data_IF_989204578064
#
_entry.id   IF_989204578064
#
_cell.length_a   1.000
_cell.length_b   1.000
_cell.length_c   1.000
_cell.angle_alpha   90.00
_cell.angle_beta   90.00
_cell.angle_gamma   90.00
#
_symmetry.space_group_name_H-M   'P 1'
#
loop_
_entity.id
_entity.type
_entity.pdbx_description
1 polymer ?
#
# COMPACT_ATOMS: atom_id res chain seq x y z
N UNK A 1 36.17 -57.94 -42.67
CA UNK A 1 35.37 -58.21 -41.31
C UNK A 1 35.10 -56.29 -40.53
N UNK A 2 34.56 -55.79 -40.60
CA UNK A 2 34.30 -54.39 -40.55
C UNK A 2 34.22 -54.22 -39.12
N UNK A 3 34.98 -54.14 -38.06
CA UNK A 3 34.86 -54.09 -36.78
C UNK A 3 33.45 -53.14 -36.68
N UNK A 4 32.44 -53.00 -35.40
CA UNK A 4 31.50 -51.81 -35.02
C UNK A 4 31.94 -50.83 -34.67
N UNK A 5 31.46 -49.64 -35.01
CA UNK A 5 31.38 -48.24 -35.13
C UNK A 5 30.83 -48.10 -33.94
N UNK A 6 31.74 -47.29 -32.70
CA UNK A 6 31.18 -47.45 -31.30
C UNK A 6 29.88 -46.39 -31.42
N UNK A 7 28.56 -46.09 -30.74
CA UNK A 7 28.16 -44.89 -30.42
C UNK A 7 28.31 -43.81 -30.69
N UNK A 8 28.09 -42.83 -31.35
CA UNK A 8 28.31 -41.40 -31.02
C UNK A 8 27.93 -40.98 -29.52
N UNK A 9 28.92 -41.04 -28.37
CA UNK A 9 28.97 -40.21 -26.91
C UNK A 9 28.00 -38.91 -27.17
N UNK A 10 27.09 -38.97 -26.28
CA UNK A 10 26.23 -37.67 -26.20
C UNK A 10 26.94 -36.89 -25.48
N UNK A 11 26.97 -35.07 -26.27
CA UNK A 11 28.05 -34.07 -25.66
C UNK A 11 27.56 -33.70 -24.17
N UNK A 12 28.46 -33.51 -23.32
CA UNK A 12 28.39 -32.96 -22.23
C UNK A 12 27.63 -32.28 -21.83
N UNK A 13 26.48 -32.44 -20.78
CA UNK A 13 25.96 -31.59 -20.31
C UNK A 13 26.73 -30.22 -19.68
N UNK A 14 26.60 -29.03 -20.71
CA UNK A 14 27.21 -27.94 -20.06
C UNK A 14 26.16 -27.22 -19.21
N UNK A 15 26.29 -27.60 -17.81
CA UNK A 15 26.00 -26.96 -16.84
C UNK A 15 25.89 -25.20 -17.34
N UNK A 16 24.75 -24.79 -17.63
CA UNK A 16 24.61 -23.18 -18.13
C UNK A 16 25.39 -22.76 -16.82
N UNK A 17 26.54 -21.30 -16.48
CA UNK A 17 26.92 -20.84 -15.98
C UNK A 17 26.22 -19.92 -14.71
N UNK A 18 25.84 -20.36 -13.37
CA UNK A 18 24.36 -19.60 -13.08
C UNK A 18 25.10 -18.10 -12.64
N UNK A 19 24.29 -17.65 -13.20
CA UNK A 19 25.11 -16.02 -13.70
C UNK A 19 24.29 -15.00 -12.22
N UNK A 20 25.50 -15.46 -11.43
CA UNK A 20 25.26 -14.62 -9.73
C UNK A 20 24.88 -13.21 -10.29
N UNK A 21 25.51 -12.62 -11.21
CA UNK A 21 24.71 -11.04 -11.20
C UNK A 21 23.00 -11.07 -11.39
N UNK A 22 22.76 -11.72 -12.79
CA UNK A 22 21.39 -11.83 -12.44
C UNK A 22 20.50 -12.25 -11.23
N UNK A 23 21.00 -13.37 -10.99
CA UNK A 23 20.22 -13.75 -9.63
C UNK A 23 20.25 -12.68 -8.39
N UNK A 24 21.24 -11.75 -8.18
CA UNK A 24 21.55 -10.65 -7.43
C UNK A 24 20.73 -9.27 -7.69
N UNK A 25 20.62 -9.07 -9.26
CA UNK A 25 19.45 -8.11 -9.12
C UNK A 25 17.93 -8.76 -9.40
N UNK A 26 17.48 -9.79 -9.60
CA UNK A 26 15.98 -10.30 -9.57
C UNK A 26 16.30 -10.53 -8.29
N UNK A 27 16.93 -10.85 -6.98
CA UNK A 27 16.44 -10.62 -5.73
C UNK A 27 16.10 -9.28 -4.98
N UNK A 28 17.24 -7.96 -5.63
CA UNK A 28 17.02 -6.47 -5.25
C UNK A 28 15.47 -6.17 -5.82
N UNK A 29 15.22 -6.22 -7.01
CA UNK A 29 14.26 -6.02 -7.66
C UNK A 29 12.67 -6.77 -6.72
N UNK A 30 13.09 -7.99 -6.10
CA UNK A 30 11.57 -8.72 -5.69
C UNK A 30 11.72 -8.09 -4.00
N UNK A 31 13.08 -7.48 -3.64
CA UNK A 31 12.52 -7.23 -1.97
C UNK A 31 12.17 -6.24 -2.65
N UNK A 32 12.45 -5.05 -3.51
CA UNK A 32 12.23 -3.50 -4.07
C UNK A 32 10.48 -3.46 -3.65
N UNK A 33 10.14 -4.64 -4.40
CA UNK A 33 8.29 -5.12 -5.26
C UNK A 33 7.80 -5.38 -3.46
N UNK A 34 8.47 -6.11 -2.85
CA UNK A 34 7.90 -6.33 -1.24
C UNK A 34 7.65 -5.16 -0.47
N UNK A 35 8.91 -4.69 -0.66
CA UNK A 35 9.00 -3.07 0.30
C UNK A 35 7.85 -2.00 -0.08
N UNK A 36 7.65 -1.89 -1.54
CA UNK A 36 6.81 -1.10 -2.26
C UNK A 36 5.08 -1.66 -1.81
N UNK A 37 5.36 -2.21 -2.29
CA UNK A 37 3.69 -3.55 -2.11
C UNK A 37 3.38 -3.23 -0.68
N UNK A 38 4.41 -4.02 0.42
CA UNK A 38 4.12 -3.34 2.26
C UNK A 38 3.41 -2.05 2.30
N UNK A 39 3.85 -0.59 1.53
CA UNK A 39 3.48 0.95 1.57
C UNK A 39 2.00 0.83 0.96
N UNK A 40 2.01 0.52 0.48
CA UNK A 40 0.62 0.30 -0.52
C UNK A 40 -0.56 -0.50 0.48
N UNK A 41 -0.20 -1.63 1.32
CA UNK A 41 -1.48 -2.03 2.10
C UNK A 41 -1.59 -1.25 3.52
N UNK A 42 -2.62 -1.10 3.46
CA UNK A 42 -3.65 -0.63 4.67
C UNK A 42 -3.44 -1.22 6.25
N UNK A 43 -3.04 -0.66 7.29
CA UNK A 43 -2.78 -1.25 8.22
C UNK A 43 -3.42 -1.14 9.51
N UNK A 44 -4.23 -1.70 10.19
CA UNK A 44 -4.82 -1.30 11.31
C UNK A 44 -4.20 -0.86 12.82
N UNK A 45 -3.89 0.25 13.23
CA UNK A 45 -3.24 0.85 14.21
C UNK A 45 -3.68 0.98 15.33
N UNK A 46 -5.26 0.74 15.43
CA UNK A 46 -5.89 1.03 16.79
C UNK A 46 -7.40 0.02 16.60
N UNK A 47 -8.10 -0.34 17.35
CA UNK A 47 -9.14 -0.51 17.51
C UNK A 47 -9.71 -0.79 19.12
N UNK A 48 -10.61 0.21 19.73
CA UNK A 48 -10.87 1.18 21.00
C UNK A 48 -12.24 1.28 20.46
N UNK A 49 -12.86 1.25 21.95
CA UNK A 49 -14.25 1.89 22.19
C UNK A 49 -14.47 3.44 21.41
N UNK A 50 -13.47 4.04 21.14
CA UNK A 50 -14.04 5.71 20.52
C UNK A 50 -13.45 5.07 18.55
N UNK A 51 -13.30 4.17 18.35
CA UNK A 51 -13.45 3.91 16.94
C UNK A 51 -11.63 3.18 16.70
N UNK A 52 -11.96 2.71 14.97
CA UNK A 52 -10.97 1.45 14.57
C UNK A 52 -10.19 2.92 13.59
N UNK A 53 -8.79 2.74 13.64
CA UNK A 53 -8.17 3.76 12.92
C UNK A 53 -7.27 2.79 12.30
N UNK A 54 -7.19 2.61 11.07
CA UNK A 54 -6.20 2.58 9.51
C UNK A 54 -5.41 3.37 9.44
N UNK A 55 -3.98 3.39 9.13
CA UNK A 55 -3.02 3.81 8.11
C UNK A 55 -2.08 3.11 6.99
N UNK A 56 -2.08 4.40 5.99
CA UNK A 56 -1.41 3.86 4.78
C UNK A 56 -0.84 4.88 4.33
N UNK A 57 0.44 4.84 4.11
CA UNK A 57 1.62 5.65 3.67
C UNK A 57 1.13 7.39 4.44
N UNK A 58 0.78 8.29 4.30
CA UNK A 58 0.43 9.62 4.85
C UNK A 58 -0.68 9.84 5.13
N UNK A 59 -1.62 8.81 5.00
CA UNK A 59 -3.32 8.73 5.04
C UNK A 59 -3.63 7.98 5.98
N UNK A 60 -4.07 8.41 6.89
CA UNK A 60 -5.39 7.98 7.96
C UNK A 60 -6.58 7.69 8.02
N UNK A 61 -7.18 6.71 7.87
CA UNK A 61 -8.66 6.29 8.20
C UNK A 61 -9.24 5.83 9.39
N UNK A 62 -10.31 6.91 9.88
CA UNK A 62 -10.85 6.71 11.42
C UNK A 62 -12.25 6.15 10.90
N UNK A 63 -13.06 4.95 11.42
CA UNK A 63 -14.29 4.77 11.86
C UNK A 63 -14.56 4.76 13.28
N UNK A 64 -15.32 5.93 13.46
CA UNK A 64 -15.64 5.96 14.99
C UNK A 64 -16.83 5.40 15.34
N UNK A 65 -17.94 5.16 14.31
CA UNK A 65 -19.20 4.42 14.54
C UNK A 65 -19.00 2.77 14.43
N UNK A 66 -17.89 2.44 14.29
CA UNK A 66 -17.79 1.02 13.76
C UNK A 66 -18.39 0.38 12.90
N UNK A 67 -19.08 1.20 11.83
CA UNK A 67 -19.92 0.14 10.48
C UNK A 67 -19.21 0.01 9.41
N UNK A 68 -17.54 0.39 9.65
CA UNK A 68 -16.36 -0.57 8.44
C UNK A 68 -16.59 1.14 7.13
N UNK A 69 -17.30 1.92 7.39
CA UNK A 69 -16.67 3.06 6.80
C UNK A 69 -16.30 4.28 7.25
N UNK A 70 -15.26 4.83 6.84
CA UNK A 70 -14.57 5.86 6.88
C UNK A 70 -15.38 7.45 7.65
N UNK A 71 -15.15 7.81 8.87
CA UNK A 71 -16.11 8.57 9.05
C UNK A 71 -14.91 9.95 8.64
N UNK A 72 -13.83 9.95 9.03
CA UNK A 72 -12.38 10.95 8.86
C UNK A 72 -11.32 10.30 8.15
N UNK A 73 -10.60 11.04 7.45
CA UNK A 73 -9.59 10.76 6.30
C UNK A 73 -8.53 11.86 6.62
N UNK A 74 -7.61 11.62 6.91
CA UNK A 74 -6.53 12.64 7.24
C UNK A 74 -5.40 11.98 6.23
N UNK A 75 -5.43 13.29 5.17
CA UNK A 75 -3.93 12.98 4.32
C UNK A 75 -2.77 14.17 4.69
N UNK A 76 -1.53 13.60 5.20
CA UNK A 76 -0.54 14.69 5.41
C UNK A 76 0.21 15.35 4.40
N UNK A 77 0.22 15.97 3.89
CA UNK A 77 0.99 16.93 3.16
C UNK A 77 2.69 17.11 3.23
N UNK A 78 3.03 17.08 2.02
CA UNK A 78 4.81 17.51 2.49
C UNK A 78 5.06 18.95 3.00
N UNK A 79 3.96 19.79 3.19
CA UNK A 79 4.25 20.89 3.90
C UNK A 79 4.05 20.74 5.50
N UNK A 80 3.32 20.24 5.85
CA UNK A 80 3.13 19.84 6.96
C UNK A 80 2.06 19.77 7.55
N UNK A 81 1.03 20.44 6.11
CA UNK A 81 -0.36 21.02 6.55
C UNK A 81 -1.04 18.90 6.77
N UNK A 82 -2.13 19.00 7.15
CA UNK A 82 -3.09 18.08 6.94
C UNK A 82 -4.50 17.99 6.12
N UNK A 83 -4.73 17.32 4.90
CA UNK A 83 -6.15 17.73 4.05
C UNK A 83 -7.17 16.87 4.98
N UNK A 84 -7.82 17.24 5.26
CA UNK A 84 -9.18 16.28 5.98
C UNK A 84 -10.61 16.21 4.95
N UNK A 85 -10.64 15.05 5.02
CA UNK A 85 -12.46 14.85 4.83
C UNK A 85 -13.09 14.26 5.75
N UNK A 86 -14.16 14.94 6.22
CA UNK A 86 -15.06 14.31 7.29
C UNK A 86 -16.41 13.84 7.21
N UNK A 87 -16.95 12.81 8.34
CA UNK A 87 -18.35 12.46 8.03
C UNK A 87 -19.25 13.08 8.88
N UNK A 88 -19.88 14.25 9.05
CA UNK A 88 -20.14 15.10 10.25
C UNK A 88 -21.02 14.29 11.29
N UNK A 89 -22.17 13.32 10.09
CA UNK A 89 -23.12 12.84 10.88
C UNK A 89 -23.79 11.67 10.69
N UNK A 90 -22.16 10.83 10.46
CA UNK A 90 -21.87 9.55 10.27
C UNK A 90 -22.93 8.83 9.26
N UNK A 91 -23.30 9.23 8.31
CA UNK A 91 -24.17 8.75 7.50
C UNK A 91 -23.47 7.77 6.18
N UNK A 92 -22.34 7.74 6.09
CA UNK A 92 -21.44 6.90 5.24
C UNK A 92 -20.79 7.78 3.90
N UNK A 93 -21.37 9.12 4.14
CA UNK A 93 -20.88 10.13 3.35
C UNK A 93 -20.20 11.09 3.75
N UNK A 94 -18.66 11.64 3.36
CA UNK A 94 -18.23 13.11 3.67
C UNK A 94 -19.12 13.90 3.16
N UNK A 95 -19.06 15.14 4.23
CA UNK A 95 -20.00 16.70 4.07
C UNK A 95 -19.18 17.53 3.93
N UNK A 96 -17.71 17.45 5.04
CA UNK A 96 -17.19 17.99 5.06
C UNK A 96 -15.69 18.05 4.15
N UNK A 97 -14.74 19.08 3.86
CA UNK A 97 -13.37 18.74 3.52
C UNK A 97 -12.82 20.37 3.70
N UNK A 98 -11.58 20.30 4.84
CA UNK A 98 -10.73 21.75 5.24
C UNK A 98 -9.10 20.59 5.19
N UNK A 99 -8.41 22.11 5.42
CA UNK A 99 -6.78 21.98 5.46
C UNK A 99 -6.46 22.15 6.63
N UNK A 100 -6.31 21.54 7.58
CA UNK A 100 -5.66 21.81 9.32
C UNK A 100 -4.19 22.15 8.48
N UNK A 101 -3.85 23.29 9.36
CA UNK A 101 -2.41 23.94 9.63
C UNK A 101 -2.22 24.24 10.73
N UNK A 102 -1.45 23.44 11.68
CA UNK A 102 -0.97 24.03 13.29
C UNK A 102 -2.13 23.62 14.13
N UNK A 103 -2.58 22.71 13.45
CA UNK A 103 -4.37 22.22 14.38
C UNK A 103 -5.50 23.34 14.21
N UNK A 104 -5.23 24.15 13.21
CA UNK A 104 -6.54 25.44 12.71
C UNK A 104 -7.15 24.82 11.36
N UNK A 105 -8.04 24.27 11.35
CA UNK A 105 -8.69 24.44 9.88
C UNK A 105 -9.19 25.47 9.53
N UNK A 106 -8.56 25.16 8.06
CA UNK A 106 -8.68 26.43 7.28
C UNK A 106 -9.40 26.45 5.73
N UNK A 107 -10.24 26.85 5.12
CA UNK A 107 -10.59 26.61 3.42
C UNK A 107 -11.48 25.07 3.99
N UNK A 108 -12.77 25.48 4.25
CA UNK A 108 -14.01 24.56 4.75
C UNK A 108 -14.42 24.69 3.43
N UNK A 109 -14.78 23.68 3.13
CA UNK A 109 -15.80 23.41 1.93
C UNK A 109 -16.53 22.33 2.44
N UNK A 110 -17.87 22.42 1.84
CA UNK A 110 -19.27 21.47 2.03
C UNK A 110 -19.30 20.47 0.55
N UNK A 111 -19.03 19.26 0.45
CA UNK A 111 -18.97 18.39 -0.25
C UNK A 111 -20.55 17.24 -0.21
N UNK A 112 -20.66 16.42 -1.18
CA UNK A 112 -20.76 15.35 -0.99
C UNK A 112 -20.10 14.05 -1.94
N UNK A 113 -19.57 12.82 -1.38
CA UNK A 113 -18.79 12.06 -1.49
C UNK A 113 -18.75 10.90 -0.84
N UNK A 114 -18.86 9.80 -1.55
CA UNK A 114 -18.99 8.25 -0.45
C UNK A 114 -17.80 7.83 0.32
N UNK A 115 -18.06 7.51 1.47
CA UNK A 115 -17.26 7.53 2.83
C UNK A 115 -16.62 5.75 2.16
N UNK A 116 -15.22 5.61 1.60
CA UNK A 116 -14.42 4.87 1.20
C UNK A 116 -14.89 3.67 2.73
N UNK A 117 -15.00 1.93 2.65
CA UNK A 117 -14.84 1.19 3.07
C UNK A 117 -13.59 0.47 3.42
N UNK A 118 -13.35 -0.18 3.95
CA UNK A 118 -12.33 -0.93 4.93
C UNK A 118 -12.54 -2.78 5.00
#
# INVERSE_FOLDING_TARGET
>A
MRSPQPPPQAPPLTKAPWNRWLAGLNLLLLLTALGLWQKLQWKKISDSPSGIVWHRSNTTHTDRNRDGRVDEEVVRLPNGDAAVRRDSDLDGWFDLRYVERGGIATRPEQLREEAPRH
#
